data_IF_048675525736
#
_entry.id   IF_048675525736
#
_cell.length_a   1.000
_cell.length_b   1.000
_cell.length_c   1.000
_cell.angle_alpha   90.00
_cell.angle_beta   90.00
_cell.angle_gamma   90.00
#
_symmetry.space_group_name_H-M   'P 1'
#
loop_
_entity.id
_entity.type
_entity.pdbx_description
1 polymer ?
#
# COMPACT_ATOMS: atom_id res chain seq x y z
N UNK A 1 2.84 6.76 8.81
CA UNK A 1 1.70 6.84 7.91
C UNK A 1 1.13 5.73 8.19
N UNK A 2 -0.48 6.14 8.56
CA UNK A 2 -1.32 4.85 8.56
C UNK A 2 -2.27 5.06 7.63
N UNK A 3 -2.45 3.81 6.97
CA UNK A 3 -3.18 3.35 5.59
C UNK A 3 -4.53 2.38 6.07
N UNK A 4 -5.76 3.06 5.31
CA UNK A 4 -6.28 1.67 5.44
C UNK A 4 -6.87 1.36 3.84
N UNK A 5 -5.81 -0.38 3.95
CA UNK A 5 -6.01 -0.73 2.34
C UNK A 5 -6.91 -1.78 2.05
N UNK A 6 -7.23 -1.86 0.70
CA UNK A 6 -7.35 -3.78 0.64
C UNK A 6 -7.08 -3.99 -0.54
N UNK A 7 -6.76 -5.58 -0.59
CA UNK A 7 -5.52 -6.62 -1.38
C UNK A 7 -7.39 -6.64 -2.10
N UNK A 8 -6.94 -6.82 -3.84
CA UNK A 8 -7.76 -7.48 -4.80
C UNK A 8 -7.60 -8.81 -4.64
N UNK A 9 -8.85 -9.66 -4.67
CA UNK A 9 -8.72 -11.18 -4.73
C UNK A 9 -7.77 -11.85 -5.67
N UNK A 10 -7.81 -13.19 -6.04
CA UNK A 10 -6.70 -13.70 -7.19
C UNK A 10 -8.08 -13.88 -8.18
N UNK A 11 -9.59 -14.02 -7.92
CA UNK A 11 -9.96 -14.47 -8.90
C UNK A 11 -10.58 -13.14 -9.53
N UNK A 12 -10.39 -11.67 -9.10
CA UNK A 12 -10.28 -10.06 -9.69
C UNK A 12 -9.39 -9.97 -10.23
N UNK A 13 -7.84 -11.32 -10.53
CA UNK A 13 -6.32 -10.58 -10.87
C UNK A 13 -5.82 -10.13 -9.85
N UNK A 14 -5.88 -10.05 -8.75
CA UNK A 14 -4.76 -9.41 -7.65
C UNK A 14 -3.77 -10.72 -7.07
N UNK A 15 -3.52 -11.04 -5.98
CA UNK A 15 -2.31 -11.63 -5.58
C UNK A 15 -2.81 -13.35 -5.23
N UNK A 16 -2.44 -14.28 -5.44
CA UNK A 16 -2.47 -15.68 -5.10
C UNK A 16 -2.41 -15.73 -3.62
N UNK A 17 -1.30 -14.60 -2.51
CA UNK A 17 -1.05 -14.85 -1.06
C UNK A 17 -0.98 -13.64 -0.71
N UNK A 18 -1.99 -13.44 0.30
CA UNK A 18 -1.74 -12.60 0.96
C UNK A 18 -0.45 -11.82 1.76
N UNK A 19 0.78 -10.75 1.03
CA UNK A 19 2.11 -11.13 1.90
C UNK A 19 1.76 -10.59 3.48
N UNK A 20 3.19 -10.65 4.25
CA UNK A 20 3.13 -10.22 5.45
C UNK A 20 3.49 -8.67 5.35
N UNK A 21 2.05 -8.41 6.41
CA UNK A 21 2.31 -7.06 6.57
C UNK A 21 3.18 -6.45 8.05
N UNK A 22 3.24 -7.22 8.68
CA UNK A 22 4.03 -6.98 10.32
C UNK A 22 5.61 -7.45 9.68
N UNK A 23 6.20 -8.41 9.27
CA UNK A 23 7.94 -8.51 8.95
C UNK A 23 8.36 -7.75 7.97
N UNK A 24 8.32 -6.63 7.76
CA UNK A 24 8.90 -5.63 6.99
C UNK A 24 9.61 -5.71 5.89
N UNK A 25 9.06 -7.10 5.16
CA UNK A 25 9.62 -7.42 4.32
C UNK A 25 8.91 -7.01 2.75
N UNK A 26 7.51 -6.74 2.88
CA UNK A 26 6.71 -5.93 2.16
C UNK A 26 7.01 -4.68 1.71
N UNK A 27 7.20 -4.61 0.40
CA UNK A 27 7.28 -3.39 0.17
C UNK A 27 7.40 -2.29 -1.18
N UNK A 28 5.79 -2.72 -1.95
CA UNK A 28 5.64 -1.96 -2.91
C UNK A 28 5.51 -0.65 -3.29
N UNK A 29 5.25 -0.27 -3.92
CA UNK A 29 4.81 1.29 -4.40
C UNK A 29 3.62 1.72 -3.92
N UNK A 30 3.03 2.96 -3.47
CA UNK A 30 1.58 3.30 -3.21
C UNK A 30 1.81 4.28 -4.79
N UNK A 31 0.40 4.46 -5.50
CA UNK A 31 0.42 5.68 -6.74
C UNK A 31 -1.20 6.11 -6.64
N UNK A 32 -1.25 7.31 -6.97
CA UNK A 32 -1.96 8.43 -6.74
C UNK A 32 -2.04 9.09 -7.94
N UNK A 33 -1.79 8.10 -8.98
CA UNK A 33 -1.94 9.36 -10.07
C UNK A 33 -1.08 10.01 -10.98
N UNK A 34 0.48 10.02 -10.09
CA UNK A 34 1.23 10.41 -10.53
C UNK A 34 2.03 9.42 -11.63
N UNK A 35 2.79 9.85 -12.40
CA UNK A 35 4.00 9.46 -13.24
C UNK A 35 4.64 8.01 -12.97
N UNK A 36 5.13 7.43 -13.45
CA UNK A 36 5.57 6.09 -12.99
C UNK A 36 6.83 6.18 -12.44
N UNK A 37 7.81 7.23 -12.59
CA UNK A 37 8.99 7.88 -12.10
C UNK A 37 8.96 8.18 -10.49
N UNK A 38 7.51 8.76 -10.40
CA UNK A 38 7.25 9.22 -9.23
C UNK A 38 6.69 8.40 -8.42
N UNK A 39 6.50 7.08 -8.32
CA UNK A 39 5.69 6.33 -7.56
C UNK A 39 6.49 6.04 -5.88
N UNK A 40 5.51 6.02 -5.33
CA UNK A 40 6.10 5.82 -3.74
C UNK A 40 5.98 4.41 -3.37
N UNK A 41 7.71 4.42 -3.07
CA UNK A 41 7.63 2.88 -2.19
C UNK A 41 7.74 2.96 -0.97
N UNK A 42 7.25 2.53 -0.26
CA UNK A 42 6.40 2.31 1.09
C UNK A 42 6.96 0.52 1.73
N UNK A 43 7.31 0.71 3.24
CA UNK A 43 7.49 -0.25 3.57
C UNK A 43 6.62 -0.91 4.84
N UNK A 44 5.84 -2.10 4.50
CA UNK A 44 4.76 -2.47 5.77
C UNK A 44 5.25 -2.50 7.25
N UNK A 45 5.05 -2.35 7.97
CA UNK A 45 5.66 -2.59 9.46
C UNK A 45 4.42 -2.56 10.78
N UNK A 46 3.28 -2.74 9.79
CA UNK A 46 2.19 -2.94 11.54
C UNK A 46 0.75 -3.22 10.47
N UNK A 47 0.29 -4.31 11.25
CA UNK A 47 -1.14 -4.84 10.83
C UNK A 47 -2.26 -4.83 11.97
N UNK A 48 -3.51 -4.57 12.34
CA UNK A 48 -4.01 -4.48 13.52
C UNK A 48 -5.48 -5.88 13.35
N UNK A 49 -5.49 -5.98 12.38
CA UNK A 49 -6.08 -7.40 12.07
C UNK A 49 -5.61 -8.54 11.18
N UNK A 50 -6.26 -9.88 11.20
CA UNK A 50 -6.04 -10.42 10.30
C UNK A 50 -6.56 -10.32 9.10
N UNK A 51 -5.66 -10.22 8.17
CA UNK A 51 -5.78 -9.55 6.58
C UNK A 51 -6.58 -10.66 5.11
N UNK A 52 -7.59 -10.31 5.14
CA UNK A 52 -8.57 -10.82 4.20
C UNK A 52 -8.10 -10.00 2.83
N UNK A 53 -8.80 -10.94 1.70
CA UNK A 53 -8.92 -10.45 0.51
C UNK A 53 -10.51 -9.53 0.35
N UNK A 54 -10.60 -8.41 -0.52
CA UNK A 54 -11.57 -7.42 -0.75
C UNK A 54 -12.57 -6.63 0.93
N UNK A 55 -11.29 -6.98 1.99
CA UNK A 55 -11.54 -6.71 3.03
C UNK A 55 -10.85 -5.13 3.55
N UNK A 56 -10.97 -4.01 4.07
CA UNK A 56 -10.32 -2.94 4.49
C UNK A 56 -9.62 -3.77 5.78
N UNK A 57 -8.44 -3.39 5.75
CA UNK A 57 -7.32 -3.62 6.51
C UNK A 57 -6.58 -2.53 6.95
N UNK A 58 -6.88 -1.57 8.13
CA UNK A 58 -5.58 -1.05 9.08
C UNK A 58 -4.00 -0.93 8.91
N UNK A 59 -3.09 -0.54 8.40
CA UNK A 59 -1.73 -1.05 8.43
C UNK A 59 -0.99 0.16 8.49
N UNK A 60 0.01 -0.11 9.00
CA UNK A 60 1.12 0.92 9.30
C UNK A 60 2.36 0.74 8.28
N UNK A 61 3.15 1.94 7.77
CA UNK A 61 3.60 2.08 6.60
C UNK A 61 4.97 2.94 7.34
N UNK A 62 6.30 2.46 6.94
CA UNK A 62 7.58 3.06 7.09
C UNK A 62 7.80 4.04 5.49
N UNK A 63 8.21 5.63 5.14
CA UNK A 63 8.47 5.41 4.28
C UNK A 63 10.34 5.68 3.88
N UNK A 64 10.90 4.99 3.61
CA UNK A 64 12.11 3.83 3.85
C UNK A 64 12.94 5.05 3.12
N UNK A 65 12.98 5.63 1.88
CA UNK A 65 13.72 6.11 1.25
C UNK A 65 14.04 7.75 1.27
N UNK A 66 15.25 8.03 1.55
CA UNK A 66 15.67 9.26 1.86
C UNK A 66 15.68 10.05 -0.10
N UNK A 67 14.90 11.39 0.31
CA UNK A 67 15.21 12.33 -1.00
C UNK A 67 14.24 11.95 -2.32
N UNK A 68 13.49 11.12 -1.35
CA UNK A 68 11.89 10.78 -2.31
C UNK A 68 10.55 11.53 -1.69
N UNK A 69 10.19 12.53 -2.18
CA UNK A 69 9.03 13.34 -1.83
C UNK A 69 8.16 12.47 -1.69
N UNK A 70 7.72 12.81 -0.28
CA UNK A 70 6.13 11.69 0.37
C UNK A 70 5.23 12.77 0.94
N UNK A 71 5.26 14.10 0.14
CA UNK A 71 4.59 15.09 0.82
C UNK A 71 3.05 15.31 0.32
N UNK A 72 3.23 14.68 -1.25
CA UNK A 72 2.07 14.55 -1.77
C UNK A 72 0.76 13.58 -1.41
N UNK A 73 1.12 12.56 -0.17
CA UNK A 73 0.15 11.84 0.45
C UNK A 73 -0.68 12.49 1.39
N UNK A 74 -1.74 12.98 1.26
CA UNK A 74 -2.67 13.83 2.16
C UNK A 74 -3.72 12.67 3.08
N UNK A 75 -3.95 13.25 4.04
CA UNK A 75 -5.17 12.58 4.70
C UNK A 75 -6.72 12.61 3.86
N UNK A 76 -6.68 11.30 4.01
CA UNK A 76 -8.08 10.82 2.91
C UNK A 76 -7.95 10.89 1.30
N UNK A 77 -6.64 11.13 0.77
CA UNK A 77 -6.03 10.88 -0.36
C UNK A 77 -6.23 9.39 -0.99
N UNK A 78 -6.60 8.92 -2.08
CA UNK A 78 -6.49 7.41 -2.52
C UNK A 78 -5.58 6.66 -3.27
N UNK A 79 -4.87 6.32 -3.65
CA UNK A 79 -4.07 5.26 -4.20
C UNK A 79 -4.31 3.95 -4.25
N UNK A 80 -3.37 3.41 -4.91
CA UNK A 80 -3.86 2.08 -6.03
C UNK A 80 -2.00 1.45 -5.46
N UNK A 81 -1.94 0.39 -4.89
CA UNK A 81 -0.66 -0.57 -4.60
C UNK A 81 -0.31 -1.20 -5.58
N UNK A 82 0.71 -0.96 -6.24
CA UNK A 82 1.52 -1.81 -7.33
C UNK A 82 2.91 -2.57 -6.94
N UNK A 83 3.29 -3.58 -7.55
CA UNK A 83 4.05 -4.75 -7.62
C UNK A 83 4.33 -5.15 -9.00
N UNK A 84 5.41 -3.86 -9.04
CA UNK A 84 6.02 -3.96 -10.61
C UNK A 84 5.18 -3.41 -11.15
N UNK A 85 4.52 -4.01 -12.53
CA UNK A 85 3.54 -3.28 -13.34
C UNK A 85 2.33 -3.63 -12.75
N UNK A 86 1.85 -4.34 -11.82
CA UNK A 86 0.86 -5.36 -11.35
C UNK A 86 0.20 -4.48 -10.41
N UNK A 87 -1.35 -4.11 -10.73
CA UNK A 87 -1.78 -3.68 -9.41
C UNK A 87 -2.75 -4.62 -8.73
N UNK A 88 -2.45 -4.76 -7.23
CA UNK A 88 -3.00 -5.74 -6.37
C UNK A 88 -3.51 -5.07 -5.36
N UNK A 89 -4.32 -4.07 -4.95
CA UNK A 89 -4.90 -3.50 -4.22
C UNK A 89 -4.93 -1.88 -4.39
N UNK A 90 -5.15 -1.29 -3.45
CA UNK A 90 -6.07 0.14 -3.03
C UNK A 90 -5.98 0.53 -1.96
N UNK A 91 -5.91 2.04 -1.43
CA UNK A 91 -6.61 2.11 -0.55
C UNK A 91 -6.72 3.45 -0.43
N UNK A 92 -6.43 4.34 1.16
CA UNK A 92 -6.53 5.80 1.52
C UNK A 92 -5.57 6.09 2.77
N UNK A 93 -4.88 6.94 2.70
CA UNK A 93 -4.05 7.22 3.48
C UNK A 93 -4.97 7.93 4.96
N UNK A 94 -4.84 6.97 5.79
CA UNK A 94 -5.76 7.74 7.46
C UNK A 94 -5.03 8.61 8.55
N UNK A 95 -3.54 8.71 8.64
CA UNK A 95 -3.30 9.15 9.04
C UNK A 95 -1.96 9.68 8.79
N UNK A 96 -0.81 10.75 9.07
CA UNK A 96 0.50 10.89 8.16
C UNK A 96 1.69 10.65 9.67
#
# INVERSE_FOLDING_TARGET
MDLVITFTSPSDGGREHLPDLLGGQYRPHVVDGRPRDEYLGVQFVGCSVTPDFNVEIPVTVRLPYKGVDYSAPKVGARFIIKEGGKTVGGGRVAKL
#
